data_IF_607911041923
#
_entry.id   IF_607911041923
#
_cell.length_a   1.000
_cell.length_b   1.000
_cell.length_c   1.000
_cell.angle_alpha   90.00
_cell.angle_beta   90.00
_cell.angle_gamma   90.00
#
_symmetry.space_group_name_H-M   'P 1'
#
loop_
_entity.id
_entity.type
_entity.pdbx_description
1 polymer ?
#
# COMPACT_ATOMS: atom_id res chain seq x y z
N UNK A 1 -14.20 1.63 -6.98
CA UNK A 1 -12.75 2.60 -7.08
C UNK A 1 -11.74 1.76 -6.67
N UNK A 2 -10.65 1.79 -7.77
CA UNK A 2 -9.85 1.50 -7.50
C UNK A 2 -8.65 2.51 -7.00
N UNK A 3 -8.01 2.23 -5.67
CA UNK A 3 -7.21 2.79 -5.17
C UNK A 3 -5.39 2.33 -5.43
N UNK A 4 -4.68 2.71 -5.56
CA UNK A 4 -2.98 2.24 -5.96
C UNK A 4 -2.51 2.83 -4.84
N UNK A 5 -1.93 1.94 -3.85
CA UNK A 5 -0.88 2.27 -2.18
C UNK A 5 0.65 2.04 -3.24
N UNK A 6 1.46 2.99 -2.50
CA UNK A 6 3.14 2.58 -3.12
C UNK A 6 3.45 2.77 -2.35
N UNK A 7 4.13 1.86 -1.93
CA UNK A 7 5.16 1.50 -0.97
C UNK A 7 6.49 1.28 -1.60
N UNK A 8 7.57 2.02 -0.20
CA UNK A 8 8.92 1.67 -0.53
C UNK A 8 8.79 -0.13 -0.24
N UNK A 9 9.98 -0.78 -0.63
CA UNK A 9 10.17 -1.80 -0.55
C UNK A 9 10.32 -2.61 0.81
N UNK A 10 11.18 -2.28 1.47
CA UNK A 10 11.03 -2.42 3.28
C UNK A 10 9.45 -2.22 3.55
N UNK A 11 8.70 -1.53 3.61
CA UNK A 11 7.59 -1.30 4.45
C UNK A 11 6.24 -2.38 3.53
N UNK A 12 6.23 -2.77 2.19
CA UNK A 12 5.84 -3.66 1.72
C UNK A 12 6.05 -4.81 2.56
N UNK A 13 6.92 -5.24 2.43
CA UNK A 13 7.23 -6.37 3.10
C UNK A 13 7.02 -6.51 4.25
N UNK A 14 7.51 -5.44 5.22
CA UNK A 14 6.61 -5.72 6.93
C UNK A 14 5.26 -5.24 6.76
N UNK A 15 4.41 -5.12 5.82
CA UNK A 15 3.23 -4.40 6.40
C UNK A 15 2.41 -6.27 5.60
N UNK A 16 2.95 -6.79 4.47
CA UNK A 16 3.09 -7.77 4.01
C UNK A 16 2.80 -9.10 4.89
N UNK A 17 4.00 -9.19 6.05
CA UNK A 17 4.36 -10.18 7.05
C UNK A 17 3.44 -10.22 8.56
N UNK A 18 2.54 -9.19 8.01
CA UNK A 18 1.98 -8.69 9.38
C UNK A 18 0.17 -9.21 8.98
N UNK A 19 -0.04 -8.96 7.48
CA UNK A 19 -1.51 -9.58 7.22
C UNK A 19 -1.78 -10.96 7.40
N UNK A 20 -2.92 -11.23 7.85
CA UNK A 20 -3.21 -12.25 7.96
C UNK A 20 -3.65 -13.45 6.94
N UNK A 21 -3.39 -14.80 6.57
CA UNK A 21 -3.80 -15.44 5.83
C UNK A 21 -5.06 -15.63 5.40
N UNK A 22 -5.71 -15.30 4.59
CA UNK A 22 -7.28 -15.02 4.63
C UNK A 22 -7.94 -13.91 4.66
N UNK A 23 -7.26 -12.63 4.98
CA UNK A 23 -7.62 -11.40 4.80
C UNK A 23 -8.15 -11.03 3.53
N UNK A 24 -8.85 -10.39 3.14
CA UNK A 24 -9.09 -9.70 1.69
C UNK A 24 -8.09 -8.84 1.65
N UNK A 25 -7.42 -7.82 2.63
CA UNK A 25 -5.84 -7.50 2.49
C UNK A 25 -4.89 -8.12 1.87
N UNK A 26 -5.39 -9.50 2.29
CA UNK A 26 -4.02 -10.49 1.68
C UNK A 26 -4.10 -10.28 0.01
N UNK A 27 -5.03 -10.73 -0.40
CA UNK A 27 -4.91 -10.53 -1.57
C UNK A 27 -4.95 -9.36 -2.26
N UNK A 28 -5.24 -7.90 -1.87
CA UNK A 28 -4.41 -6.89 -2.45
C UNK A 28 -2.95 -7.07 -2.16
N UNK A 29 -2.40 -7.08 -1.21
CA UNK A 29 -1.02 -7.39 -0.68
C UNK A 29 0.01 -8.24 -1.86
N UNK A 30 -1.09 -9.56 -2.19
CA UNK A 30 -0.25 -10.24 -3.16
C UNK A 30 -0.46 -10.33 -4.90
N UNK A 31 -1.53 -9.39 -5.06
CA UNK A 31 -1.64 -8.39 -6.58
C UNK A 31 -0.53 -7.35 -6.69
N UNK A 32 0.13 -6.92 -5.78
CA UNK A 32 1.01 -5.85 -5.84
C UNK A 32 2.30 -6.00 -6.59
N UNK A 33 2.33 -4.97 -7.67
CA UNK A 33 3.40 -5.43 -8.59
C UNK A 33 4.69 -4.40 -7.97
N UNK A 34 6.06 -4.70 -8.60
CA UNK A 34 6.99 -4.07 -8.28
C UNK A 34 7.29 -2.69 -9.48
N UNK A 35 7.82 -2.01 -8.49
CA UNK A 35 7.92 -0.23 -9.19
C UNK A 35 9.36 -0.02 -9.07
N UNK A 36 10.06 0.43 -10.19
CA UNK A 36 11.07 1.15 -9.97
C UNK A 36 10.65 2.77 -10.19
N UNK A 37 11.33 3.39 -9.16
CA UNK A 37 10.90 4.84 -9.50
C UNK A 37 12.27 5.89 -8.69
N UNK A 38 12.54 6.52 -9.77
CA UNK A 38 13.84 7.54 -9.51
C UNK A 38 13.16 8.72 -9.17
N UNK A 39 14.14 8.84 -8.26
CA UNK A 39 14.10 10.67 -7.53
C UNK A 39 15.56 11.42 -7.42
N UNK A 40 15.50 12.27 -7.69
CA UNK A 40 16.76 12.54 -7.77
C UNK A 40 18.05 12.20 -8.61
N UNK A 41 17.93 10.88 -9.53
CA UNK A 41 18.40 10.19 -9.92
C UNK A 41 19.25 8.85 -8.88
N UNK A 42 18.56 8.59 -8.17
CA UNK A 42 18.88 7.42 -6.93
C UNK A 42 17.26 6.89 -7.29
N UNK A 43 17.65 5.63 -7.94
CA UNK A 43 16.83 3.99 -8.18
C UNK A 43 16.05 3.57 -6.79
N UNK A 44 14.89 4.29 -6.63
CA UNK A 44 13.98 3.26 -5.08
C UNK A 44 12.92 2.09 -5.46
N UNK A 45 13.65 1.10 -5.32
CA UNK A 45 12.24 0.04 -5.56
C UNK A 45 11.39 -0.04 -4.54
N UNK A 46 10.16 -0.13 -4.63
CA UNK A 46 8.71 -0.07 -4.26
C UNK A 46 7.86 -1.07 -4.96
N UNK A 47 6.61 -1.05 -4.40
CA UNK A 47 5.49 -2.13 -4.43
C UNK A 47 4.31 -0.89 -4.72
N UNK A 48 3.67 -1.46 -6.23
CA UNK A 48 2.08 -0.45 -6.09
C UNK A 48 1.02 -1.79 -6.22
N UNK A 49 0.04 -1.61 -5.02
CA UNK A 49 -1.12 -2.34 -4.56
C UNK A 49 -2.16 -1.87 -5.01
N UNK A 50 -2.68 -2.67 -5.73
CA UNK A 50 -4.12 -2.67 -6.31
C UNK A 50 -4.91 -3.00 -5.39
N UNK A 51 -5.93 -1.76 -4.97
CA UNK A 51 -6.75 -2.14 -3.68
C UNK A 51 -8.40 -1.23 -4.04
N UNK A 52 -9.37 -2.11 -3.40
CA UNK A 52 -10.34 -1.25 -3.36
C UNK A 52 -10.65 -0.47 -2.55
N UNK A 53 -11.75 0.18 -1.69
CA UNK A 53 -11.75 1.03 -1.03
C UNK A 53 -11.94 -0.24 0.46
N UNK A 54 -12.03 -0.59 0.56
CA UNK A 54 -12.71 -1.93 1.48
C UNK A 54 -11.20 -2.36 2.09
N UNK A 55 -10.30 -2.99 0.92
CA UNK A 55 -9.01 -3.47 1.01
C UNK A 55 -8.41 -2.54 1.49
N UNK A 56 -8.11 -0.83 1.09
CA UNK A 56 -7.05 0.06 1.57
C UNK A 56 -7.68 0.43 3.04
N UNK A 57 -8.99 0.02 3.88
CA UNK A 57 -9.32 0.97 4.68
C UNK A 57 -8.84 -0.57 5.61
N UNK A 58 -8.89 -1.66 5.40
CA UNK A 58 -8.21 -2.85 5.98
C UNK A 58 -6.30 -3.13 5.94
N UNK A 59 -6.26 -2.07 5.29
CA UNK A 59 -4.57 -2.00 5.31
C UNK A 59 -3.86 -0.56 5.85
N UNK A 60 -5.03 0.00 5.87
CA UNK A 60 -4.71 1.41 6.75
C UNK A 60 -4.63 0.87 8.32
N UNK A 61 -5.94 -0.22 8.90
CA UNK A 61 -5.99 -0.49 10.69
C UNK A 61 -4.89 -1.10 10.39
N UNK A 62 -4.66 -1.72 9.77
CA UNK A 62 -3.34 -3.12 10.12
C UNK A 62 -1.79 -2.33 10.51
N UNK A 63 -1.89 -1.44 9.33
CA UNK A 63 -0.60 -0.47 9.12
C UNK A 63 -0.78 0.42 10.36
N UNK A 64 -1.61 0.78 11.23
CA UNK A 64 -2.30 1.44 12.14
C UNK A 64 -1.24 1.06 13.28
N UNK A 65 -1.28 -0.27 13.42
CA UNK A 65 -1.18 -0.96 14.18
C UNK A 65 0.45 -1.60 14.32
N UNK A 66 1.00 -1.82 13.47
CA UNK A 66 2.19 -2.04 13.43
C UNK A 66 3.31 -1.30 12.65
N UNK A 67 2.80 -0.81 11.22
CA UNK A 67 3.96 0.40 10.52
C UNK A 67 3.38 1.99 9.97
N UNK A 68 3.09 2.40 11.58
CA UNK A 68 3.12 3.86 11.73
C UNK A 68 3.50 4.69 10.58
N UNK A 69 4.31 4.71 10.26
CA UNK A 69 5.26 5.26 9.09
C UNK A 69 4.20 5.17 7.35
N UNK A 70 3.77 4.18 7.54
CA UNK A 70 3.12 4.19 6.10
C UNK A 70 1.28 4.12 5.88
N UNK A 71 1.09 4.68 7.24
CA UNK A 71 -0.61 5.06 7.52
C UNK A 71 -0.78 6.87 6.55
N UNK A 72 0.09 7.43 6.20
CA UNK A 72 0.15 8.97 5.63
C UNK A 72 0.29 7.93 4.08
N UNK A 73 1.11 7.22 3.58
CA UNK A 73 0.95 7.07 2.33
C UNK A 73 -0.22 6.26 1.77
N UNK A 74 -0.99 5.62 2.63
CA UNK A 74 -2.19 4.71 2.28
C UNK A 74 -3.05 5.65 2.62
N UNK A 75 -3.14 7.02 3.48
CA UNK A 75 -4.79 7.74 3.28
C UNK A 75 -4.21 8.83 2.12
N UNK A 76 -2.87 9.16 2.00
CA UNK A 76 -2.69 9.71 1.01
C UNK A 76 -3.52 9.28 -0.24
N UNK A 77 -3.08 8.25 -0.48
CA UNK A 77 -3.47 7.16 -1.59
C UNK A 77 -5.10 6.82 -1.73
N UNK A 78 -5.60 7.21 -0.92
CA UNK A 78 -7.17 7.21 -0.68
C UNK A 78 -8.24 8.39 -1.12
N UNK A 79 -7.43 9.19 -0.37
CA UNK A 79 -7.55 10.59 -0.75
C UNK A 79 -7.44 11.07 -2.30
N UNK A 80 -6.30 10.48 -2.82
CA UNK A 80 -6.15 11.06 -4.57
C UNK A 80 -6.74 10.05 -5.20
N UNK A 81 -7.43 8.90 -4.64
CA UNK A 81 -8.77 7.89 -5.48
C UNK A 81 -9.78 8.38 -5.47
N UNK A 82 -10.25 9.65 -4.40
CA UNK A 82 -11.48 10.05 -4.10
C UNK A 82 -11.45 11.90 -4.70
N UNK A 83 -10.72 11.87 -5.26
CA UNK A 83 -10.35 13.41 -5.95
C UNK A 83 -10.40 13.36 -7.05
N UNK A 84 -9.80 12.30 -7.89
CA UNK A 84 -9.86 12.05 -8.83
C UNK A 84 -10.38 11.47 -9.80
N UNK A 85 -11.70 11.42 -9.57
CA UNK A 85 -13.16 11.32 -10.38
C UNK A 85 -13.86 12.22 -11.12
#
# INVERSE_FOLDING_TARGET
MKIFIKLASRDYEKLRSRIPRGAPAHEAIQRATRIDYSLDGVLFEGYNIPCDERDARMLLEIARQCCPEIVSEIQKAMRFAESGG
#
